data_IF_103166176285
#
_entry.id   IF_103166176285
#
_cell.length_a   1.000
_cell.length_b   1.000
_cell.length_c   1.000
_cell.angle_alpha   90.00
_cell.angle_beta   90.00
_cell.angle_gamma   90.00
#
_symmetry.space_group_name_H-M   'P 1'
#
loop_
_entity.id
_entity.type
_entity.pdbx_description
1 polymer ?
#
# COMPACT_ATOMS: atom_id res chain seq x y z
N UNK A 1 -3.83 66.95 33.70
CA UNK A 1 -4.48 66.57 32.37
C UNK A 1 -3.83 65.36 31.64
N UNK A 2 -2.31 65.78 32.44
CA UNK A 2 -1.28 65.02 31.77
C UNK A 2 -1.47 63.77 31.36
N UNK A 3 -1.95 62.92 32.64
CA UNK A 3 -1.67 61.81 33.31
C UNK A 3 -2.53 60.94 32.82
N UNK A 4 -3.82 61.12 32.45
CA UNK A 4 -4.79 60.38 31.31
C UNK A 4 -4.80 59.84 30.19
N UNK A 5 -3.31 61.03 29.44
CA UNK A 5 -3.31 60.71 28.21
C UNK A 5 -1.92 59.91 27.99
N UNK A 6 -1.40 59.69 29.40
CA UNK A 6 -0.34 58.71 29.25
C UNK A 6 -1.13 57.16 29.58
N UNK A 7 -2.07 57.24 30.54
CA UNK A 7 -2.95 56.08 30.63
C UNK A 7 -3.63 55.81 29.27
N UNK A 8 -3.97 55.95 28.33
CA UNK A 8 -4.51 56.07 26.95
C UNK A 8 -3.58 55.35 26.15
N UNK A 9 -2.67 55.98 26.00
CA UNK A 9 -1.52 55.06 25.03
C UNK A 9 -0.40 54.19 25.66
N UNK A 10 -0.63 53.79 26.58
CA UNK A 10 -0.22 52.56 27.37
C UNK A 10 -1.36 51.31 27.33
N UNK A 11 -2.47 52.09 26.88
CA UNK A 11 -3.97 51.07 27.07
C UNK A 11 -3.89 50.74 25.75
N UNK A 12 -3.63 52.34 24.43
CA UNK A 12 -3.38 51.69 23.56
C UNK A 12 -2.14 50.41 22.53
N UNK A 13 -1.16 50.80 23.14
CA UNK A 13 0.65 49.83 23.13
C UNK A 13 -0.14 48.22 23.86
N UNK A 14 -1.03 48.29 24.67
CA UNK A 14 -1.17 47.04 24.93
C UNK A 14 -2.24 45.86 24.60
N UNK A 15 -2.57 46.85 23.60
CA UNK A 15 -4.29 46.15 22.67
C UNK A 15 -3.26 45.97 21.45
N UNK A 16 -2.21 46.88 20.95
CA UNK A 16 -1.43 46.27 19.28
C UNK A 16 -1.07 45.33 19.49
N UNK A 17 -0.56 44.53 21.32
CA UNK A 17 0.34 43.57 21.18
C UNK A 17 -0.36 42.09 21.03
N UNK A 18 -1.60 42.42 21.58
CA UNK A 18 -2.81 41.09 21.25
C UNK A 18 -3.09 40.64 20.49
N UNK A 19 -3.05 41.63 18.96
CA UNK A 19 -2.82 41.49 17.60
C UNK A 19 -1.85 41.03 16.76
N UNK A 20 -1.02 39.90 17.62
CA UNK A 20 -0.07 38.72 16.73
C UNK A 20 -0.97 37.88 15.73
N UNK A 21 -0.92 37.98 14.41
CA UNK A 21 -1.41 36.68 13.95
C UNK A 21 -0.70 35.93 14.44
N UNK A 22 -2.24 34.89 15.50
CA UNK A 22 -1.44 33.29 15.63
C UNK A 22 -1.23 32.53 14.26
N UNK A 23 -0.15 32.48 14.25
CA UNK A 23 0.62 31.87 13.31
C UNK A 23 -0.57 30.19 12.59
N UNK A 24 -1.59 30.31 12.44
CA UNK A 24 -2.34 29.44 11.51
C UNK A 24 -1.40 28.47 10.69
N UNK A 25 -0.54 27.42 11.74
CA UNK A 25 0.30 26.51 11.13
C UNK A 25 -0.98 25.88 10.19
N UNK A 26 -0.78 26.66 8.49
CA UNK A 26 -1.51 26.02 7.78
C UNK A 26 -1.63 24.45 7.86
N UNK A 27 -2.76 23.44 7.91
CA UNK A 27 -3.24 22.18 7.97
C UNK A 27 -2.70 21.81 6.32
N UNK A 28 -1.38 20.77 6.47
CA UNK A 28 -0.85 20.53 5.46
C UNK A 28 -2.23 19.39 5.25
N UNK A 29 -2.59 20.00 4.06
CA UNK A 29 -3.89 18.78 3.02
C UNK A 29 -3.32 17.71 2.76
N UNK A 30 -3.32 16.59 3.14
CA UNK A 30 -2.95 15.17 2.87
C UNK A 30 -4.44 14.87 1.40
N UNK A 31 -3.35 14.47 0.73
CA UNK A 31 -4.60 13.67 -0.40
C UNK A 31 -4.00 11.89 -0.53
N UNK A 32 -4.60 11.37 -0.12
CA UNK A 32 -4.79 10.21 0.15
C UNK A 32 -5.27 9.47 -1.49
N UNK A 33 -4.25 8.34 -2.22
CA UNK A 33 -4.98 7.88 -3.20
C UNK A 33 -5.00 6.26 -3.26
N UNK A 34 -6.39 5.84 -3.99
CA UNK A 34 -6.66 4.38 -4.06
C UNK A 34 -7.48 4.42 -5.73
N UNK A 35 -6.81 2.85 -6.02
CA UNK A 35 -7.43 2.32 -7.25
C UNK A 35 -8.59 1.18 -6.98
N UNK A 36 -9.73 0.84 -7.29
CA UNK A 36 -10.59 -0.09 -6.99
C UNK A 36 -10.71 -0.22 -5.67
N UNK A 37 -10.39 -1.13 -5.04
CA UNK A 37 -10.47 -1.60 -3.34
C UNK A 37 -8.71 -1.80 -2.54
N UNK A 38 -8.05 -1.02 -3.40
CA UNK A 38 -6.68 -0.64 -3.33
C UNK A 38 -6.06 0.71 -2.68
N UNK A 39 -5.66 0.70 -1.42
CA UNK A 39 -5.44 2.06 -1.10
C UNK A 39 -3.62 1.94 -1.44
N UNK A 40 -3.03 2.81 -2.18
CA UNK A 40 -1.68 3.37 -2.58
C UNK A 40 -0.80 3.32 -1.40
N UNK A 41 0.32 2.56 -1.34
CA UNK A 41 1.29 3.27 -0.29
C UNK A 41 1.68 3.91 -0.39
N UNK A 42 1.99 4.44 -1.26
CA UNK A 42 3.05 6.13 -1.51
C UNK A 42 1.89 7.30 -1.08
N UNK A 43 2.41 7.74 0.19
CA UNK A 43 2.03 9.31 0.63
C UNK A 43 3.67 9.91 0.75
N UNK A 44 3.41 11.00 -0.16
CA UNK A 44 4.47 11.68 -0.24
C UNK A 44 4.30 13.30 -0.90
N UNK A 45 4.81 14.29 -0.70
CA UNK A 45 4.57 15.56 -1.74
C UNK A 45 4.98 15.38 -2.95
N UNK A 46 5.50 14.23 -3.37
CA UNK A 46 6.09 13.85 -4.88
C UNK A 46 4.72 13.03 -5.18
N UNK A 47 3.85 12.62 -4.55
CA UNK A 47 3.43 11.17 -5.44
C UNK A 47 1.65 11.87 -4.84
N UNK A 48 1.32 12.75 -3.77
CA UNK A 48 0.36 13.08 -3.46
C UNK A 48 -0.74 13.75 -4.62
N UNK A 49 -1.94 13.58 -4.85
CA UNK A 49 -2.52 14.28 -5.95
C UNK A 49 -2.75 15.70 -5.44
N UNK A 50 -2.93 16.39 -6.76
CA UNK A 50 -3.31 17.96 -6.54
C UNK A 50 -3.98 18.36 -7.48
N UNK A 51 -4.37 19.25 -6.65
CA UNK A 51 -5.33 20.55 -7.87
C UNK A 51 -4.93 21.84 -8.26
N UNK A 52 -4.89 21.84 -9.62
CA UNK A 52 -4.04 23.32 -10.85
C UNK A 52 -4.66 23.74 -11.61
N UNK A 53 -5.22 24.77 -11.75
CA UNK A 53 -6.40 25.26 -12.60
C UNK A 53 -7.53 24.52 -12.52
N UNK A 54 -7.78 24.60 -11.50
CA UNK A 54 -9.52 23.70 -11.81
C UNK A 54 -9.74 22.32 -12.10
N UNK A 55 -8.11 22.02 -12.22
CA UNK A 55 -8.69 20.22 -12.26
C UNK A 55 -7.71 19.48 -11.30
N UNK A 56 -7.77 18.55 -10.74
CA UNK A 56 -7.59 17.16 -9.80
C UNK A 56 -6.45 16.58 -11.12
N UNK A 57 -5.06 16.27 -10.54
CA UNK A 57 -3.97 15.87 -11.03
C UNK A 57 -3.94 14.31 -10.13
N UNK A 58 -3.59 13.25 -10.93
CA UNK A 58 -2.89 12.19 -10.06
C UNK A 58 -1.67 11.87 -10.85
N UNK A 59 -0.85 10.98 -9.36
CA UNK A 59 0.42 10.62 -10.17
C UNK A 59 0.30 9.05 -11.35
N UNK A 60 1.35 9.33 -12.67
CA UNK A 60 1.52 7.98 -13.08
C UNK A 60 0.83 6.45 -12.22
N UNK A 61 1.58 6.79 -11.27
CA UNK A 61 1.88 5.62 -10.27
C UNK A 61 0.41 5.25 -9.91
N UNK A 62 -0.69 6.15 -9.85
CA UNK A 62 -2.26 5.80 -9.64
C UNK A 62 -2.58 5.06 -10.85
N UNK A 63 -1.81 4.62 -11.91
CA UNK A 63 -2.13 4.07 -13.05
C UNK A 63 -1.74 2.54 -13.88
N UNK A 64 -0.26 2.79 -13.43
CA UNK A 64 0.94 1.95 -13.80
C UNK A 64 0.96 0.89 -12.98
N UNK A 65 1.02 0.06 -12.67
CA UNK A 65 1.17 -1.50 -11.96
C UNK A 65 -0.34 -1.48 -11.31
N UNK A 66 -1.37 -0.69 -11.65
CA UNK A 66 -3.05 -1.01 -11.08
C UNK A 66 -3.34 -2.01 -11.45
N UNK A 67 -4.75 -1.87 -11.08
CA UNK A 67 -5.90 -2.82 -11.55
C UNK A 67 -7.12 -2.14 -12.43
N UNK A 68 -6.88 -0.51 -13.21
CA UNK A 68 -7.28 -0.02 -13.91
C UNK A 68 -7.27 -0.43 -15.38
N UNK A 69 -6.95 -2.21 -15.32
CA UNK A 69 -6.71 -2.14 -17.21
C UNK A 69 -6.21 -1.15 -17.89
N UNK A 70 -5.05 -0.22 -17.47
CA UNK A 70 -4.55 0.72 -18.11
C UNK A 70 -2.97 0.33 -17.90
N UNK A 71 -2.30 0.90 -19.22
CA UNK A 71 -0.67 0.58 -19.07
C UNK A 71 -0.13 2.18 -19.33
N UNK A 72 0.86 2.65 -18.59
CA UNK A 72 1.75 3.58 -18.52
C UNK A 72 3.04 3.31 -19.63
N UNK A 73 3.25 4.68 -20.10
CA UNK A 73 4.58 3.93 -20.81
C UNK A 73 5.61 5.61 -20.82
N UNK A 74 6.64 5.75 -20.23
CA UNK A 74 7.47 7.38 -20.88
C UNK A 74 8.25 7.15 -21.88
N UNK A 75 8.57 8.27 -23.06
CA UNK A 75 9.63 8.18 -23.88
C UNK A 75 10.69 8.33 -22.87
N UNK A 76 12.09 7.81 -23.76
CA UNK A 76 13.43 7.37 -23.00
C UNK A 76 13.89 8.97 -23.02
N UNK A 77 13.86 10.03 -23.92
CA UNK A 77 14.30 11.68 -23.55
C UNK A 77 13.64 11.89 -22.99
N UNK A 78 12.38 11.59 -22.40
CA UNK A 78 11.38 11.57 -21.24
C UNK A 78 10.03 13.06 -21.60
N UNK A 79 10.44 13.17 -22.80
CA UNK A 79 9.68 14.68 -23.70
C UNK A 79 8.39 14.23 -23.46
N UNK A 80 7.37 12.97 -23.70
CA UNK A 80 6.26 12.44 -23.89
C UNK A 80 5.86 10.95 -22.75
N UNK A 81 4.56 10.79 -23.00
CA UNK A 81 4.32 9.69 -21.87
C UNK A 81 2.95 9.49 -22.74
N UNK A 82 2.44 8.07 -22.46
CA UNK A 82 1.48 7.83 -23.14
C UNK A 82 0.71 6.60 -22.04
N UNK A 83 -0.18 6.89 -22.03
CA UNK A 83 -1.60 6.26 -21.10
C UNK A 83 -2.52 5.42 -22.48
N UNK A 84 -2.52 3.69 -22.14
CA UNK A 84 -2.96 3.34 -22.88
C UNK A 84 -3.81 1.83 -22.47
N UNK A 85 -4.33 1.49 -23.50
CA UNK A 85 -5.10 0.14 -22.79
C UNK A 85 -5.65 -0.57 -24.62
N UNK A 86 -5.80 -1.54 -24.73
CA UNK A 86 -6.53 -2.56 -26.07
C UNK A 86 -7.24 -1.35 -26.85
N UNK A 87 -6.44 -0.90 -28.22
CA UNK A 87 -7.41 -0.01 -29.01
C UNK A 87 -7.34 1.08 -28.41
N UNK A 88 -7.06 1.58 -27.40
CA UNK A 88 -7.23 3.29 -27.09
C UNK A 88 -5.95 3.67 -26.40
N UNK A 89 -5.41 5.00 -26.63
CA UNK A 89 -4.15 5.40 -26.15
C UNK A 89 -4.35 7.12 -25.79
N UNK A 90 -3.82 7.68 -24.81
CA UNK A 90 -3.99 9.25 -24.80
C UNK A 90 -1.92 9.70 -24.99
N UNK A 91 -1.62 10.16 -25.33
CA UNK A 91 -0.26 10.60 -25.41
C UNK A 91 0.19 11.88 -25.29
N UNK A 92 0.80 12.24 -24.13
CA UNK A 92 0.89 13.57 -23.26
C UNK A 92 2.58 14.41 -24.10
N UNK A 93 2.42 15.34 -24.64
CA UNK A 93 3.78 16.05 -25.06
C UNK A 93 3.25 16.63 -24.05
N UNK A 94 5.07 16.92 -23.05
CA UNK A 94 5.50 17.51 -22.14
C UNK A 94 5.86 19.18 -22.54
N UNK A 95 6.44 19.35 -23.85
CA UNK A 95 6.86 20.45 -23.91
C UNK A 95 5.63 21.24 -25.08
N UNK A 96 5.06 20.32 -25.66
CA UNK A 96 3.96 21.12 -26.82
C UNK A 96 2.83 21.62 -25.70
N UNK A 97 2.93 20.74 -23.99
CA UNK A 97 1.84 21.27 -24.03
C UNK A 97 0.32 20.61 -24.11
N UNK A 98 0.37 19.25 -24.60
CA UNK A 98 -0.98 18.78 -25.30
C UNK A 98 -1.04 17.36 -25.33
N UNK A 99 -2.21 16.84 -25.27
CA UNK A 99 -3.19 15.61 -25.88
C UNK A 99 -3.61 15.54 -26.72
N UNK A 100 -3.04 14.05 -27.24
CA UNK A 100 -3.78 13.48 -28.46
C UNK A 100 -4.11 11.96 -28.13
N UNK A 101 -4.81 11.41 -29.00
CA UNK A 101 -5.18 10.01 -29.31
C UNK A 101 -4.27 9.45 -30.15
N UNK A 102 -4.78 8.07 -30.36
CA UNK A 102 -4.09 7.20 -31.33
C UNK A 102 -5.05 7.91 -32.88
N UNK A 103 -5.51 8.63 -32.95
CA UNK A 103 -6.26 9.32 -34.26
C UNK A 103 -5.95 10.36 -34.23
N UNK A 104 -4.95 11.04 -33.90
CA UNK A 104 -4.22 12.65 -33.83
C UNK A 104 -5.58 13.36 -32.96
N UNK A 105 -6.64 13.13 -32.86
CA UNK A 105 -7.37 13.99 -32.02
C UNK A 105 -6.53 14.67 -30.82
N UNK A 106 -6.77 15.66 -30.70
CA UNK A 106 -6.21 16.59 -29.53
C UNK A 106 -7.44 16.94 -28.60
N UNK A 107 -7.12 17.08 -27.10
CA UNK A 107 -7.54 17.17 -26.08
C UNK A 107 -7.57 18.16 -25.14
N UNK A 108 -8.41 19.09 -24.13
CA UNK A 108 -8.09 19.93 -23.43
C UNK A 108 -7.32 19.17 -22.66
N UNK A 109 -5.87 19.26 -21.62
CA UNK A 109 -5.64 19.40 -20.90
C UNK A 109 -4.04 18.93 -20.85
N UNK A 110 -3.10 19.16 -19.86
CA UNK A 110 -1.66 18.79 -20.04
C UNK A 110 -1.14 17.74 -19.07
N UNK A 111 -0.24 16.85 -19.04
CA UNK A 111 0.62 16.54 -17.82
C UNK A 111 1.15 17.53 -17.46
N UNK A 112 1.92 17.23 -15.83
CA UNK A 112 1.98 18.31 -14.90
C UNK A 112 3.55 16.86 -14.66
N UNK A 113 4.49 17.92 -14.82
CA UNK A 113 5.92 17.37 -14.05
C UNK A 113 6.24 17.83 -12.72
N UNK A 114 6.46 16.91 -11.90
CA UNK A 114 7.05 17.55 -10.58
C UNK A 114 8.01 17.08 -10.52
N UNK A 115 9.54 17.10 -10.46
CA UNK A 115 10.80 16.09 -10.16
C UNK A 115 10.59 15.10 -11.36
N UNK A 116 10.35 13.82 -10.90
CA UNK A 116 10.63 12.64 -12.23
C UNK A 116 9.27 12.23 -11.97
N UNK A 117 8.32 12.78 -11.48
CA UNK A 117 6.61 12.20 -11.45
C UNK A 117 6.28 12.70 -12.30
N UNK A 118 5.52 11.69 -13.36
CA UNK A 118 4.38 12.64 -13.69
C UNK A 118 2.99 12.69 -13.64
N UNK A 119 1.97 13.52 -13.38
CA UNK A 119 0.94 14.18 -13.00
C UNK A 119 -0.19 14.00 -14.37
N UNK A 120 -1.13 13.26 -14.19
CA UNK A 120 -2.18 13.02 -15.25
C UNK A 120 -3.65 13.74 -14.95
N UNK A 121 -4.14 14.52 -15.37
CA UNK A 121 -5.38 15.29 -15.69
C UNK A 121 -6.32 14.41 -15.42
N UNK A 122 -7.05 13.89 -13.99
CA UNK A 122 -7.66 12.67 -13.92
C UNK A 122 -9.31 12.77 -14.67
N UNK A 123 -9.72 13.99 -14.86
CA UNK A 123 -11.05 14.27 -15.93
C UNK A 123 -10.96 14.20 -17.09
N UNK A 124 -9.87 13.84 -17.65
CA UNK A 124 -9.17 13.65 -18.77
C UNK A 124 -9.08 12.04 -18.93
N UNK A 125 -8.77 11.23 -18.15
CA UNK A 125 -8.42 10.11 -17.76
C UNK A 125 -9.41 9.11 -17.96
N UNK A 126 -10.68 9.36 -16.80
CA UNK A 126 -11.94 8.74 -16.83
C UNK A 126 -12.47 9.04 -17.50
N UNK A 127 -12.90 10.09 -18.36
CA UNK A 127 -13.98 10.51 -19.52
C UNK A 127 -13.05 9.49 -20.65
N UNK A 128 -12.05 9.19 -20.68
CA UNK A 128 -11.60 8.63 -22.31
C UNK A 128 -11.25 7.09 -22.03
N UNK A 129 -11.21 6.82 -20.69
CA UNK A 129 -11.09 5.33 -20.53
C UNK A 129 -12.26 4.95 -19.94
N UNK A 130 -12.93 5.78 -19.83
CA UNK A 130 -14.54 5.25 -19.00
C UNK A 130 -14.52 4.63 -17.72
N UNK A 131 -13.57 5.30 -17.12
CA UNK A 131 -13.96 5.18 -15.53
C UNK A 131 -13.94 5.84 -14.50
N UNK A 132 -14.68 5.67 -13.36
CA UNK A 132 -15.45 6.42 -12.42
C UNK A 132 -13.97 6.80 -11.53
N UNK A 133 -14.24 8.17 -10.82
CA UNK A 133 -13.77 8.78 -9.63
C UNK A 133 -14.33 8.92 -8.02
N UNK A 134 -14.12 8.93 -7.42
CA UNK A 134 -14.36 9.66 -6.23
C UNK A 134 -13.37 10.71 -5.63
N UNK A 135 -14.34 11.65 -4.94
CA UNK A 135 -13.10 12.79 -4.44
C UNK A 135 -13.61 12.89 -3.06
N UNK A 136 -13.50 12.47 -1.85
CA UNK A 136 -13.83 12.37 -0.52
C UNK A 136 -13.09 13.08 0.42
N UNK A 137 -13.95 13.80 1.35
CA UNK A 137 -12.95 14.13 2.85
C UNK A 137 -13.00 13.02 3.27
N UNK A 138 -11.77 12.77 4.20
CA UNK A 138 -11.64 11.49 5.27
C UNK A 138 -11.27 12.57 6.66
N UNK A 139 -11.06 11.85 7.38
CA UNK A 139 -10.51 12.01 9.26
C UNK A 139 -9.36 13.02 8.83
N UNK A 140 -8.30 12.58 7.83
CA UNK A 140 -6.86 12.74 7.64
C UNK A 140 -6.53 13.62 6.58
N UNK A 141 -7.63 14.24 5.52
CA UNK A 141 -7.66 14.88 4.25
C UNK A 141 -9.01 14.50 3.66
N UNK A 142 -8.00 14.22 2.43
CA UNK A 142 -8.80 13.16 1.18
C UNK A 142 -8.59 12.33 0.31
N UNK A 143 -9.46 11.73 -0.05
CA UNK A 143 -9.27 10.20 -0.54
C UNK A 143 -9.50 10.81 -1.94
N UNK A 144 -8.66 10.37 -3.30
CA UNK A 144 -8.91 10.15 -4.66
C UNK A 144 -9.11 8.84 -4.88
N UNK A 145 -10.11 8.24 -5.45
CA UNK A 145 -10.28 6.97 -5.92
C UNK A 145 -10.26 6.43 -7.24
N UNK A 146 -10.10 6.09 -8.00
CA UNK A 146 -10.21 6.14 -9.16
C UNK A 146 -10.48 4.38 -9.22
N UNK A 147 -11.51 4.59 -10.30
CA UNK A 147 -12.63 2.81 -9.83
C UNK A 147 -12.60 2.34 -11.78
N UNK A 148 -12.92 1.38 -11.98
CA UNK A 148 -13.32 0.66 -13.00
C UNK A 148 -14.47 -0.47 -12.85
N UNK A 149 -14.90 -0.75 -13.66
CA UNK A 149 -15.79 -1.93 -13.40
C UNK A 149 -15.96 -2.90 -12.49
N UNK A 150 -14.68 -3.27 -12.00
CA UNK A 150 -14.42 -4.22 -10.87
C UNK A 150 -14.36 -4.22 -10.03
N UNK A 151 -14.46 -2.80 -9.52
CA UNK A 151 -15.02 -2.38 -8.09
C UNK A 151 -15.74 -2.71 -7.05
N UNK A 152 -15.61 -3.60 -5.92
CA UNK A 152 -16.34 -4.14 -5.10
C UNK A 152 -17.13 -3.68 -3.66
N UNK A 153 -16.05 -2.68 -3.42
CA UNK A 153 -16.65 -1.82 -2.29
C UNK A 153 -17.51 -0.65 -2.86
N UNK A 154 -18.01 0.12 -1.94
CA UNK A 154 -18.78 1.56 -1.89
C UNK A 154 -17.66 1.95 -1.42
N UNK A 155 -17.83 3.41 -2.06
CA UNK A 155 -17.07 4.25 -0.89
C UNK A 155 -16.57 4.42 0.19
N UNK A 156 -18.15 4.32 1.01
CA UNK A 156 -18.27 4.58 2.54
C UNK A 156 -17.42 2.75 2.88
N UNK A 157 -17.96 1.80 2.53
CA UNK A 157 -17.11 1.08 2.93
C UNK A 157 -15.49 0.56 2.57
N UNK A 158 -15.13 1.42 1.84
CA UNK A 158 -13.88 1.55 1.06
C UNK A 158 -13.01 2.32 2.10
N UNK A 159 -13.60 3.59 2.55
CA UNK A 159 -13.34 4.13 4.08
C UNK A 159 -13.21 3.98 4.91
N UNK A 160 -14.05 3.46 5.17
CA UNK A 160 -14.17 2.18 6.53
C UNK A 160 -13.43 1.13 6.36
N UNK A 161 -12.54 0.13 5.53
CA UNK A 161 -12.03 -0.69 5.68
C UNK A 161 -10.50 0.14 5.76
N UNK A 162 -10.30 1.05 4.74
CA UNK A 162 -9.13 1.87 4.82
C UNK A 162 -8.39 2.97 6.23
N UNK A 163 -9.45 3.40 7.36
CA UNK A 163 -9.60 4.15 7.98
C UNK A 163 -8.10 4.21 8.76
N UNK A 164 -8.03 2.81 9.41
CA UNK A 164 -6.92 2.95 10.09
C UNK A 164 -5.08 2.62 9.19
N UNK A 165 -5.07 2.74 8.14
CA UNK A 165 -4.58 2.84 6.93
C UNK A 165 -3.89 3.70 6.42
N UNK A 166 -5.53 4.52 6.53
CA UNK A 166 -5.14 6.13 6.03
C UNK A 166 -4.39 6.89 7.17
N UNK A 167 -5.13 6.70 8.62
CA UNK A 167 -4.58 7.45 10.04
C UNK A 167 -3.22 7.05 10.57
N UNK A 168 -2.65 5.51 10.02
CA UNK A 168 -0.94 5.79 9.61
C UNK A 168 -0.21 5.78 8.95
N UNK A 169 -0.87 5.97 7.43
CA UNK A 169 0.58 6.86 6.52
C UNK A 169 -0.12 8.52 7.14
N UNK A 170 -0.72 8.87 7.45
CA UNK A 170 -0.90 10.56 7.87
C UNK A 170 0.14 10.69 8.88
N UNK A 171 -0.17 9.36 9.69
CA UNK A 171 0.65 9.85 11.21
C UNK A 171 2.19 9.85 10.28
N UNK A 172 2.95 8.80 9.63
CA UNK A 172 4.29 8.57 9.08
C UNK A 172 4.97 9.74 8.13
N UNK A 173 3.40 10.49 7.43
CA UNK A 173 3.65 11.59 6.97
C UNK A 173 3.97 12.83 7.52
N UNK A 174 3.60 13.01 8.27
CA UNK A 174 3.55 13.86 9.34
C UNK A 174 5.14 14.21 10.25
N UNK A 175 5.09 12.90 10.75
CA UNK A 175 6.58 12.70 11.26
C UNK A 175 7.85 12.97 10.41
N UNK A 176 7.77 12.32 9.11
CA UNK A 176 8.58 12.93 8.25
C UNK A 176 8.78 14.26 7.90
N UNK A 177 7.45 15.35 8.03
CA UNK A 177 8.16 16.40 7.72
C UNK A 177 8.18 17.60 8.97
N UNK A 178 7.83 16.50 10.26
CA UNK A 178 8.31 17.79 11.11
C UNK A 178 9.86 17.28 11.88
N UNK A 179 10.08 16.34 11.14
CA UNK A 179 11.77 16.13 11.22
C UNK A 179 12.97 16.55 10.56
N UNK A 180 11.64 17.57 9.02
CA UNK A 180 12.48 18.06 8.05
C UNK A 180 13.35 19.57 8.73
N UNK A 181 13.02 20.17 9.98
CA UNK A 181 14.14 21.23 11.08
C UNK A 181 14.81 20.89 11.33
N UNK A 182 15.51 19.95 10.87
CA UNK A 182 17.17 19.36 11.63
C UNK A 182 17.66 18.52 10.47
N UNK A 183 18.31 19.09 9.25
CA UNK A 183 20.29 19.12 8.81
C UNK A 183 20.21 17.80 8.43
N UNK A 184 20.02 18.15 7.06
CA UNK A 184 21.24 17.84 6.40
C UNK A 184 22.01 16.06 6.37
N UNK A 185 20.70 14.75 5.71
CA UNK A 185 21.81 13.93 5.16
C UNK A 185 21.28 13.29 3.75
N UNK A 186 21.54 12.81 3.19
CA UNK A 186 20.86 12.58 1.69
C UNK A 186 20.46 11.22 1.54
N UNK A 187 19.95 10.68 1.66
CA UNK A 187 19.55 9.01 1.93
C UNK A 187 20.35 8.46 0.56
N UNK A 188 21.71 7.54 0.68
CA UNK A 188 22.13 6.86 -0.13
C UNK A 188 21.44 5.53 -0.41
N UNK A 189 20.99 5.26 -1.83
CA UNK A 189 21.12 4.05 -2.10
C UNK A 189 20.41 3.23 -1.68
N UNK A 190 19.23 2.38 -2.30
CA UNK A 190 18.29 1.00 -2.14
C UNK A 190 18.75 -0.11 -2.00
N UNK A 191 20.23 -0.21 -2.21
CA UNK A 191 20.87 -1.71 -2.30
C UNK A 191 20.93 -2.46 -1.03
N UNK A 192 20.68 -1.82 0.22
CA UNK A 192 21.00 -2.57 1.57
C UNK A 192 19.98 -3.11 2.60
N UNK A 193 18.83 -2.29 1.81
CA UNK A 193 17.46 -2.79 2.82
C UNK A 193 17.20 -4.17 2.48
N UNK A 194 16.73 -4.93 1.36
CA UNK A 194 16.57 -6.09 1.50
C UNK A 194 17.36 -7.53 2.41
N UNK A 195 18.19 -6.73 2.73
CA UNK A 195 19.05 -8.14 3.61
C UNK A 195 18.68 -8.34 5.04
N UNK A 196 17.53 -7.25 5.55
CA UNK A 196 17.13 -7.25 7.14
C UNK A 196 15.82 -7.70 7.15
N UNK A 197 14.75 -7.59 6.21
CA UNK A 197 13.55 -7.60 6.43
C UNK A 197 12.99 -8.80 7.43
N UNK A 198 12.17 -8.83 8.21
CA UNK A 198 11.51 -9.73 8.95
C UNK A 198 9.80 -9.42 7.96
N UNK A 199 9.72 -11.32 7.35
CA UNK A 199 8.12 -11.30 7.17
C UNK A 199 7.91 -12.08 8.29
N UNK A 200 6.67 -12.00 8.54
CA UNK A 200 5.43 -12.70 9.45
C UNK A 200 4.93 -13.36 8.62
N UNK A 201 4.34 -14.83 8.61
CA UNK A 201 3.49 -15.49 8.14
C UNK A 201 2.59 -16.32 9.24
N UNK A 202 1.02 -15.85 8.50
CA UNK A 202 0.15 -16.88 9.88
C UNK A 202 -0.52 -17.43 8.86
N UNK A 203 -1.20 -18.67 9.73
CA UNK A 203 -2.37 -19.21 8.88
C UNK A 203 -3.64 -18.64 9.48
N UNK A 204 -4.62 -18.22 8.41
CA UNK A 204 -5.83 -17.78 9.26
C UNK A 204 -6.30 -19.26 9.62
N UNK A 205 -7.18 -19.17 10.51
CA UNK A 205 -8.29 -19.91 11.69
C UNK A 205 -9.44 -19.15 11.67
N UNK A 206 -9.99 -18.22 12.04
CA UNK A 206 -10.85 -17.37 12.82
C UNK A 206 -10.98 -16.17 12.42
N UNK A 207 -11.98 -15.90 11.66
CA UNK A 207 -12.07 -14.32 10.88
C UNK A 207 -12.06 -13.12 12.13
N UNK A 208 -12.71 -13.32 13.04
CA UNK A 208 -12.89 -12.16 14.49
C UNK A 208 -10.94 -12.61 14.51
N UNK A 209 -10.56 -13.46 14.84
CA UNK A 209 -8.97 -13.12 15.38
C UNK A 209 -8.22 -12.46 14.28
N UNK A 210 -8.18 -12.72 12.85
CA UNK A 210 -7.34 -12.53 12.13
C UNK A 210 -7.38 -10.98 11.77
N UNK A 211 -9.18 -10.53 12.43
CA UNK A 211 -9.45 -8.81 12.04
C UNK A 211 -8.20 -8.16 12.88
N UNK A 212 -8.78 -8.77 14.50
CA UNK A 212 -7.90 -8.25 15.25
C UNK A 212 -6.62 -8.20 15.30
N UNK A 213 -5.90 -8.84 14.80
CA UNK A 213 -4.30 -9.25 14.28
C UNK A 213 -3.85 -8.36 13.34
N UNK A 214 -4.58 -8.06 12.28
CA UNK A 214 -4.41 -7.01 10.87
C UNK A 214 -4.62 -5.63 11.80
N UNK A 215 -5.72 -5.32 12.74
CA UNK A 215 -5.60 -3.86 13.03
C UNK A 215 -4.50 -3.51 14.41
N UNK A 216 -4.00 -4.86 15.28
CA UNK A 216 -2.59 -4.61 15.52
C UNK A 216 -1.93 -4.26 14.80
N UNK A 217 -1.43 -5.25 13.00
CA UNK A 217 -0.41 -4.71 11.94
C UNK A 217 -0.42 -3.36 11.53
N UNK A 218 -1.57 -3.29 11.39
CA UNK A 218 -1.78 -1.39 11.45
C UNK A 218 -1.53 -0.43 12.57
N UNK A 219 -1.87 -0.79 13.27
CA UNK A 219 -1.70 0.29 14.47
C UNK A 219 0.35 0.12 14.66
N UNK A 220 0.78 -0.97 14.76
CA UNK A 220 2.48 -0.82 14.93
C UNK A 220 2.81 -0.21 13.75
N UNK A 221 2.61 -0.43 12.13
CA UNK A 221 3.19 0.07 11.32
C UNK A 221 3.56 -1.44 10.96
N UNK A 222 3.50 -2.44 10.92
CA UNK A 222 3.65 -3.51 10.22
C UNK A 222 2.80 -4.15 9.25
N UNK A 223 3.42 -5.11 8.00
CA UNK A 223 2.26 -5.88 7.65
C UNK A 223 2.96 -7.26 7.79
N UNK A 224 2.33 -8.53 7.53
CA UNK A 224 2.53 -9.61 7.48
C UNK A 224 1.80 -10.38 6.71
N UNK A 225 1.87 -11.49 6.43
CA UNK A 225 1.37 -12.72 5.15
C UNK A 225 0.69 -13.33 5.46
N UNK A 226 -0.51 -13.46 5.00
CA UNK A 226 -2.19 -14.23 5.75
C UNK A 226 -1.75 -15.27 4.54
N UNK A 227 -2.11 -16.68 4.97
CA UNK A 227 -2.32 -17.73 4.43
C UNK A 227 -3.53 -18.33 4.60
N UNK A 228 -4.39 -18.83 3.08
CA UNK A 228 -5.62 -18.78 2.88
C UNK A 228 -5.87 -20.30 2.76
N UNK A 229 -6.28 -21.23 3.28
CA UNK A 229 -7.49 -22.82 2.41
C UNK A 229 -8.00 -22.10 0.94
N UNK A 230 -8.14 -22.73 -0.09
CA UNK A 230 -9.55 -22.76 -0.84
C UNK A 230 -10.57 -22.44 -0.29
N UNK A 231 -11.41 -22.93 0.46
CA UNK A 231 -12.42 -22.76 1.71
C UNK A 231 -12.56 -21.47 2.14
N UNK A 232 -11.55 -21.20 3.05
CA UNK A 232 -11.56 -19.41 3.63
C UNK A 232 -10.84 -18.35 2.42
N UNK A 233 -11.01 -18.71 1.54
CA UNK A 233 -10.76 -17.60 0.43
C UNK A 233 -12.57 -17.47 -0.22
N UNK A 234 -13.44 -18.88 0.06
CA UNK A 234 -14.68 -18.70 -0.69
C UNK A 234 -15.22 -17.66 0.46
N UNK A 235 -15.64 -17.60 2.11
CA UNK A 235 -15.88 -17.60 2.55
C UNK A 235 -15.27 -15.69 3.58
N UNK A 236 -13.96 -15.75 3.48
CA UNK A 236 -13.95 -14.33 4.16
C UNK A 236 -13.22 -13.36 3.34
N UNK A 237 -14.13 -13.33 2.19
CA UNK A 237 -14.19 -11.79 0.83
C UNK A 237 -13.57 -10.71 2.29
N UNK A 238 -14.47 -10.12 2.92
CA UNK A 238 -14.05 -8.99 3.70
C UNK A 238 -12.68 -8.76 4.85
N UNK A 239 -12.59 -9.75 5.07
CA UNK A 239 -10.92 -9.75 5.85
C UNK A 239 -10.12 -10.11 4.51
N UNK A 240 -10.14 -10.69 3.47
CA UNK A 240 -9.07 -10.50 2.28
C UNK A 240 -9.23 -8.99 1.87
N UNK A 241 -10.06 -8.68 1.51
CA UNK A 241 -9.93 -7.19 0.91
C UNK A 241 -9.35 -6.25 2.31
N UNK A 242 -9.41 -6.54 3.22
CA UNK A 242 -9.10 -5.70 4.62
C UNK A 242 -7.38 -5.57 4.42
N UNK A 243 -6.93 -7.02 4.27
CA UNK A 243 -5.65 -7.72 4.27
C UNK A 243 -4.77 -6.97 3.20
N UNK A 244 -5.31 -6.85 1.83
CA UNK A 244 -5.01 -6.16 0.59
C UNK A 244 -4.94 -4.92 0.92
N UNK A 245 -5.81 -3.94 1.69
CA UNK A 245 -5.56 -2.48 1.93
C UNK A 245 -4.92 -2.11 2.73
N UNK A 246 -4.89 -2.76 3.68
CA UNK A 246 -3.63 -2.72 4.40
C UNK A 246 -2.33 -2.60 4.18
N UNK A 247 -1.54 -3.63 2.84
CA UNK A 247 -0.95 -3.49 2.35
C UNK A 247 0.26 -5.07 2.75
N UNK A 248 -0.55 -5.71 3.82
CA UNK A 248 -0.61 -7.36 3.92
C UNK A 248 -0.51 -8.12 2.78
N UNK A 249 -0.02 -8.92 2.34
CA UNK A 249 -0.34 -10.29 1.67
C UNK A 249 -1.25 -11.23 2.06
N UNK A 250 -2.21 -11.70 0.94
CA UNK A 250 -2.70 -12.69 0.95
C UNK A 250 -1.66 -13.84 0.29
N UNK A 251 -1.47 -15.21 0.96
CA UNK A 251 -0.78 -16.21 0.09
C UNK A 251 -1.69 -17.49 0.38
N UNK A 252 -1.25 -18.51 -0.53
CA UNK A 252 -2.40 -19.76 -0.05
C UNK A 252 -1.68 -20.77 0.46
N UNK A 253 -2.42 -21.52 1.06
CA UNK A 253 -2.34 -22.50 1.82
C UNK A 253 -3.30 -23.73 1.46
N UNK A 254 -1.96 -24.56 0.55
CA UNK A 254 -2.02 -25.74 -0.53
C UNK A 254 -1.87 -26.98 0.37
N UNK A 255 -2.31 -28.26 0.75
CA UNK A 255 -2.36 -29.44 1.04
C UNK A 255 -1.42 -29.77 -0.76
N UNK A 256 -0.51 -30.50 -0.40
CA UNK A 256 0.27 -31.00 -1.62
C UNK A 256 0.39 -32.96 -1.16
N UNK A 257 -0.24 -33.46 -0.63
CA UNK A 257 -0.29 -35.06 -0.15
C UNK A 257 -0.95 -35.16 -1.39
N UNK A 258 -1.52 -34.86 -2.38
CA UNK A 258 -2.07 -35.68 -3.31
C UNK A 258 -1.48 -35.53 -4.71
N UNK A 259 -0.32 -34.86 -4.75
CA UNK A 259 1.09 -35.04 -5.90
C UNK A 259 0.53 -34.25 -7.11
N UNK A 260 1.38 -33.77 -7.40
CA UNK A 260 1.84 -32.12 -8.31
C UNK A 260 0.91 -32.27 -9.18
N UNK A 261 0.27 -33.00 -10.21
CA UNK A 261 -1.38 -32.26 -10.90
C UNK A 261 -2.24 -31.81 -10.09
N UNK A 262 -2.57 -32.57 -8.82
CA UNK A 262 -3.47 -32.30 -8.06
C UNK A 262 -3.67 -30.87 -7.18
N UNK A 263 -2.14 -30.50 -6.69
CA UNK A 263 -1.76 -29.65 -6.06
C UNK A 263 -1.60 -28.29 -7.06
N UNK A 264 -1.05 -28.57 -8.46
CA UNK A 264 -1.42 -27.42 -9.55
C UNK A 264 -3.02 -26.90 -9.09
N UNK A 265 -3.82 -28.17 -9.46
CA UNK A 265 -5.38 -27.46 -9.87
C UNK A 265 -5.69 -26.90 -8.66
N UNK A 266 -5.48 -27.26 -7.28
CA UNK A 266 -5.90 -26.55 -6.10
C UNK A 266 -4.95 -25.23 -6.46
N UNK A 267 -4.42 -24.63 -6.16
CA UNK A 267 -3.65 -23.51 -6.62
C UNK A 267 -4.73 -22.43 -7.53
N UNK A 268 -4.58 -23.02 -8.58
CA UNK A 268 -5.59 -22.60 -9.95
C UNK A 268 -7.10 -22.64 -8.78
N UNK A 269 -7.31 -23.17 -8.31
CA UNK A 269 -8.95 -22.61 -7.98
C UNK A 269 -8.96 -21.88 -7.02
N UNK A 270 -7.90 -22.14 -5.91
CA UNK A 270 -7.82 -20.79 -4.59
C UNK A 270 -7.12 -19.78 -5.69
N UNK A 271 -6.37 -19.50 -6.26
CA UNK A 271 -6.20 -18.17 -6.78
C UNK A 271 -7.60 -17.47 -7.77
N UNK A 272 -8.46 -18.64 -8.40
CA UNK A 272 -9.56 -18.43 -8.70
C UNK A 272 -10.47 -17.66 -7.77
N UNK A 273 -10.98 -18.24 -6.59
CA UNK A 273 -11.94 -18.06 -5.30
C UNK A 273 -11.24 -16.90 -4.82
N UNK A 274 -9.76 -16.24 -4.76
CA UNK A 274 -9.27 -15.37 -4.55
C UNK A 274 -9.32 -14.14 -5.04
N UNK A 275 -9.30 -14.31 -6.62
CA UNK A 275 -9.52 -13.13 -7.52
C UNK A 275 -11.17 -12.79 -7.58
N UNK A 276 -12.20 -13.77 -6.76
CA UNK A 276 -13.89 -13.57 -7.11
C UNK A 276 -14.13 -13.04 -5.60
N UNK A 277 -12.90 -13.05 -4.64
CA UNK A 277 -13.16 -12.49 -3.19
C UNK A 277 -12.52 -11.47 -3.67
N UNK A 278 -11.53 -10.51 -3.88
CA UNK A 278 -10.93 -9.17 -4.12
C UNK A 278 -10.34 -8.63 -5.04
N UNK A 279 -10.64 -9.47 -6.34
CA UNK A 279 -9.92 -8.76 -7.70
C UNK A 279 -8.23 -9.27 -7.67
N UNK A 280 -7.53 -10.24 -6.55
CA UNK A 280 -5.91 -10.45 -6.56
C UNK A 280 -5.72 -11.71 -7.04
N UNK A 281 -4.55 -12.03 -7.51
CA UNK A 281 -4.10 -13.35 -7.43
C UNK A 281 -2.74 -13.34 -7.32
N UNK A 282 -1.89 -14.44 -6.27
CA UNK A 282 -1.13 -14.50 -5.96
C UNK A 282 -0.46 -15.55 -6.89
N UNK A 283 1.57 -15.42 -6.56
CA UNK A 283 2.01 -16.51 -6.55
C UNK A 283 2.31 -16.88 -5.61
N UNK A 284 2.20 -16.65 -4.27
CA UNK A 284 2.67 -16.77 -3.41
C UNK A 284 2.56 -18.22 -2.37
N UNK A 285 2.87 -19.46 -2.31
CA UNK A 285 2.11 -20.79 -1.96
C UNK A 285 2.77 -21.42 -1.13
N UNK A 286 1.79 -22.05 0.21
CA UNK A 286 2.86 -22.90 0.75
C UNK A 286 2.00 -23.88 0.59
N UNK A 287 2.97 -25.07 1.04
CA UNK A 287 2.43 -26.29 0.52
C UNK A 287 2.62 -26.94 1.67
N UNK A 288 2.20 -27.76 2.15
CA UNK A 288 1.73 -28.63 3.39
C UNK A 288 2.29 -30.48 2.46
N UNK A 289 2.92 -31.22 3.48
CA UNK A 289 2.90 -32.68 3.06
C UNK A 289 3.56 -32.53 1.39
N UNK A 290 4.29 -31.51 1.02
CA UNK A 290 4.65 -31.90 -0.37
C UNK A 290 6.07 -32.35 -0.62
N UNK A 291 6.05 -33.29 -2.00
CA UNK A 291 6.98 -34.11 -2.31
C UNK A 291 8.38 -32.61 -2.92
N UNK A 292 9.63 -33.14 -3.20
CA UNK A 292 10.86 -32.62 -3.99
C UNK A 292 10.10 -32.71 -5.92
N UNK A 293 9.52 -33.55 -6.14
CA UNK A 293 8.82 -33.91 -7.51
C UNK A 293 7.89 -32.49 -7.27
N UNK A 294 6.34 -32.48 -6.30
CA UNK A 294 5.91 -31.07 -6.26
C UNK A 294 6.00 -30.28 -6.55
N UNK A 295 7.38 -29.90 -5.22
CA UNK A 295 7.31 -28.62 -5.47
C UNK A 295 8.10 -28.39 -6.47
N UNK A 296 9.49 -28.81 -7.39
CA UNK A 296 9.60 -28.64 -8.56
C UNK A 296 8.78 -28.56 -9.96
N UNK A 297 7.41 -29.06 -9.76
CA UNK A 297 5.99 -28.92 -10.62
C UNK A 297 5.64 -27.37 -10.35
N UNK A 298 5.02 -27.33 -9.03
CA UNK A 298 4.80 -25.91 -8.71
C UNK A 298 5.76 -24.75 -9.21
N UNK A 299 6.99 -24.80 -9.12
CA UNK A 299 8.10 -23.85 -9.49
C UNK A 299 8.13 -23.47 -10.94
N UNK A 300 8.01 -24.95 -11.82
CA UNK A 300 7.84 -24.72 -13.04
C UNK A 300 6.58 -24.24 -13.73
N UNK A 301 5.51 -23.91 -12.72
CA UNK A 301 3.94 -23.44 -13.09
C UNK A 301 4.27 -22.02 -12.82
N UNK A 302 5.81 -21.81 -12.35
CA UNK A 302 6.03 -20.17 -11.74
C UNK A 302 4.96 -19.64 -11.11
N UNK A 303 4.69 -20.76 -9.85
CA UNK A 303 4.33 -20.12 -8.05
C UNK A 303 5.53 -19.94 -7.44
N UNK A 304 5.77 -19.53 -6.53
CA UNK A 304 6.64 -18.92 -5.50
C UNK A 304 6.48 -19.75 -4.30
N UNK A 305 7.13 -20.93 -4.17
CA UNK A 305 6.48 -21.72 -2.78
C UNK A 305 7.12 -20.81 -1.76
N UNK A 306 6.50 -21.11 -0.85
CA UNK A 306 7.44 -20.17 0.48
C UNK A 306 7.77 -21.39 1.60
N UNK A 307 9.22 -20.77 1.76
CA UNK A 307 9.99 -21.78 3.09
C UNK A 307 10.33 -20.79 3.94
N UNK A 308 9.82 -21.47 5.43
CA UNK A 308 9.71 -20.84 6.65
C UNK A 308 11.44 -21.11 6.90
N UNK A 309 12.32 -19.71 7.39
CA UNK A 309 13.21 -19.61 8.14
C UNK A 309 13.45 -20.49 9.98
N UNK A 310 11.82 -19.83 10.54
CA UNK A 310 11.74 -20.23 11.41
C UNK A 310 10.43 -20.89 11.72
N UNK A 311 10.00 -22.04 12.15
CA UNK A 311 8.51 -22.29 12.49
C UNK A 311 8.03 -22.67 13.80
N UNK A 312 7.08 -21.90 13.66
CA UNK A 312 6.37 -21.51 15.48
C UNK A 312 5.16 -22.32 15.51
N UNK A 313 4.80 -23.14 14.53
CA UNK A 313 3.42 -23.96 14.79
C UNK A 313 3.16 -24.68 16.56
N UNK A 314 4.38 -25.45 16.66
CA UNK A 314 4.16 -25.97 18.20
C UNK A 314 4.62 -25.31 19.56
N UNK A 315 5.66 -23.76 19.21
CA UNK A 315 5.91 -23.59 20.16
C UNK A 315 5.70 -21.92 20.09
N UNK A 316 5.75 -21.13 21.32
CA UNK A 316 5.39 -19.15 21.29
C UNK A 316 6.26 -18.72 20.42
N UNK A 317 6.19 -17.61 19.38
CA UNK A 317 6.97 -16.84 18.71
C UNK A 317 7.85 -16.37 19.36
N UNK A 318 9.25 -16.35 19.58
CA UNK A 318 9.93 -15.24 19.86
C UNK A 318 10.52 -14.52 19.46
N UNK A 319 10.84 -13.01 19.72
CA UNK A 319 10.62 -12.21 18.82
C UNK A 319 12.81 -12.06 18.64
N UNK A 320 13.47 -12.32 20.70
CA UNK A 320 15.09 -12.56 20.21
C UNK A 320 15.47 -13.28 19.10
N UNK A 321 15.00 -14.55 18.39
CA UNK A 321 15.02 -15.79 17.50
C UNK A 321 14.92 -14.92 16.34
N UNK A 322 14.00 -14.73 15.89
CA UNK A 322 13.51 -13.97 14.70
C UNK A 322 14.42 -12.73 14.24
N UNK A 323 14.89 -11.81 15.58
CA UNK A 323 16.09 -10.82 14.89
C UNK A 323 17.32 -11.27 15.26
N UNK A 324 17.91 -12.38 15.48
CA UNK A 324 18.82 -12.77 15.43
C UNK A 324 18.76 -13.19 14.23
N UNK A 325 17.77 -14.04 13.69
CA UNK A 325 17.94 -14.45 12.09
C UNK A 325 17.54 -13.74 11.28
N UNK A 326 17.33 -12.69 11.42
CA UNK A 326 17.21 -11.52 10.50
C UNK A 326 18.61 -10.97 9.92
N UNK A 327 19.56 -10.71 11.33
CA UNK A 327 20.70 -10.27 10.89
C UNK A 327 21.52 -10.85 9.88
N UNK A 328 21.71 -12.23 9.46
CA UNK A 328 22.23 -13.03 8.61
C UNK A 328 21.90 -12.87 7.34
N UNK A 329 20.93 -11.74 7.38
CA UNK A 329 19.91 -12.08 5.70
C UNK A 329 18.63 -11.75 5.33
N UNK A 330 17.92 -11.34 6.06
CA UNK A 330 16.40 -11.94 6.51
C UNK A 330 15.69 -12.46 7.43
N UNK A 331 14.80 -12.58 7.76
CA UNK A 331 13.85 -13.82 7.72
C UNK A 331 12.16 -14.36 7.74
N UNK A 332 12.14 -14.83 7.51
CA UNK A 332 10.60 -15.93 7.21
C UNK A 332 9.98 -16.60 8.46
N UNK A 333 9.29 -16.24 8.92
CA UNK A 333 8.74 -16.38 10.51
C UNK A 333 7.70 -16.98 10.47
N UNK A 334 6.75 -18.67 10.34
CA UNK A 334 5.76 -18.77 10.15
C UNK A 334 5.25 -18.87 12.05
N UNK A 335 4.33 -18.20 12.02
CA UNK A 335 3.85 -18.04 13.40
C UNK A 335 2.57 -19.09 13.84
N UNK A 336 2.26 -20.23 13.10
CA UNK A 336 1.23 -21.36 13.27
C UNK A 336 -0.39 -20.44 12.69
N UNK A 337 -0.94 -20.70 13.46
CA UNK A 337 -2.44 -20.46 13.38
C UNK A 337 -2.55 -19.15 13.73
N UNK A 338 -3.98 -18.20 13.80
CA UNK A 338 -3.75 -17.02 13.81
C UNK A 338 -4.32 -16.95 15.61
N UNK A 339 -5.41 -17.90 16.02
CA UNK A 339 -5.53 -18.34 17.16
C UNK A 339 -4.73 -18.39 18.28
N UNK A 340 -3.48 -19.07 17.70
CA UNK A 340 -2.49 -19.07 19.00
C UNK A 340 -1.71 -17.99 19.06
N UNK A 341 -1.77 -16.83 18.47
CA UNK A 341 -0.83 -15.63 18.28
C UNK A 341 -2.13 -14.37 19.36
N UNK A 342 -3.14 -14.49 19.37
CA UNK A 342 -3.65 -13.51 20.12
C UNK A 342 -3.34 -13.28 21.29
N UNK A 343 -2.97 -13.69 22.27
CA UNK A 343 -2.29 -13.09 23.40
C UNK A 343 -0.92 -12.24 23.00
N UNK A 344 0.14 -13.17 22.68
CA UNK A 344 1.28 -12.33 22.67
C UNK A 344 1.58 -11.18 21.41
N UNK A 345 0.75 -11.31 20.61
CA UNK A 345 0.31 -10.85 19.39
C UNK A 345 1.37 -8.65 19.59
N UNK A 346 0.74 -8.50 20.07
CA UNK A 346 0.74 -6.73 20.39
C UNK A 346 2.70 -6.88 20.69
N UNK A 347 3.03 -7.62 22.06
CA UNK A 347 4.09 -7.83 22.53
C UNK A 347 5.08 -8.00 21.93
N UNK A 348 4.83 -9.27 20.57
CA UNK A 348 5.73 -9.49 19.95
C UNK A 348 5.89 -8.37 18.75
N UNK A 349 5.35 -7.70 18.19
CA UNK A 349 5.30 -6.42 17.16
C UNK A 349 5.97 -5.25 17.89
N UNK A 350 5.91 -5.11 19.01
CA UNK A 350 6.37 -4.02 20.20
C UNK A 350 7.68 -4.35 20.55
N UNK A 351 8.37 -5.63 20.37
CA UNK A 351 9.29 -5.89 20.74
C UNK A 351 10.47 -6.16 19.12
N UNK A 352 9.72 -6.32 17.99
CA UNK A 352 10.33 -6.12 16.71
C UNK A 352 10.43 -5.02 15.99
N UNK A 353 9.25 -4.29 16.28
CA UNK A 353 9.81 -2.56 16.50
C UNK A 353 11.17 -2.04 16.53
N UNK A 354 10.93 -2.10 17.84
CA UNK A 354 12.05 -1.34 19.02
C UNK A 354 13.46 -2.05 18.10
N UNK A 355 13.23 -2.49 17.21
CA UNK A 355 14.95 -3.65 16.64
C UNK A 355 15.12 -2.43 15.87
N UNK A 356 14.43 -1.57 14.89
CA UNK A 356 14.49 -0.65 13.83
C UNK A 356 14.67 -1.41 12.50
N UNK A 357 13.75 -2.59 12.67
CA UNK A 357 13.99 -3.28 11.42
C UNK A 357 12.19 -3.24 10.60
N UNK A 358 12.16 -3.21 9.60
CA UNK A 358 11.09 -2.97 8.96
C UNK A 358 10.58 -4.75 9.14
N UNK A 359 9.14 -4.49 9.61
CA UNK A 359 8.17 -6.07 9.50
C UNK A 359 7.23 -5.95 8.33
N UNK A 360 7.27 -6.76 7.61
CA UNK A 360 6.96 -6.78 6.05
C UNK A 360 5.90 -7.66 5.43
N UNK A 361 5.37 -7.71 4.64
CA UNK A 361 4.86 -9.14 3.68
C UNK A 361 5.80 -9.42 2.90
N UNK A 362 5.79 -10.90 2.84
CA UNK A 362 6.29 -11.50 1.92
C UNK A 362 6.05 -11.00 0.31
N UNK A 363 6.78 -10.71 -0.11
CA UNK A 363 6.68 -10.91 -1.76
C UNK A 363 7.63 -11.90 -3.05
N UNK A 364 7.20 -11.58 -4.03
CA UNK A 364 7.88 -12.80 -4.68
C UNK A 364 9.47 -12.97 -4.73
N UNK A 365 10.29 -12.13 -4.54
CA UNK A 365 11.38 -11.78 -4.81
C UNK A 365 12.05 -12.01 -3.41
N UNK A 366 11.20 -11.79 -2.01
CA UNK A 366 11.82 -11.90 -0.58
C UNK A 366 11.14 -14.09 -0.26
N UNK A 367 10.53 -14.36 -1.07
CA UNK A 367 10.16 -15.80 -1.67
C UNK A 367 11.49 -16.40 -2.57
N UNK A 368 11.58 -16.34 -3.40
CA UNK A 368 12.67 -16.33 -4.21
C UNK A 368 14.01 -16.77 -3.66
N UNK A 369 14.70 -16.18 -2.60
CA UNK A 369 15.89 -15.87 -1.57
C UNK A 369 16.72 -17.29 -1.48
N UNK A 370 15.50 -18.13 -1.48
CA UNK A 370 16.27 -20.49 -0.82
C UNK A 370 16.13 -21.01 -1.68
N UNK A 371 15.93 -20.75 -3.27
CA UNK A 371 15.90 -21.52 -4.68
C UNK A 371 17.50 -22.06 -5.21
#
# INVERSE_FOLDING_TARGET
MKGKRFLCLLLATLLLFTLAPAKTEAETTVYFTAVNDQLLPDLSDGTMPFWSGGRLYVPYTAIAGTDLGLFYSRSRDKSTAVVYRQGSALTFDFAAGTVTDQNDRQYSGAAIVRGDVVFLPLDLLTQFFLLDYSYTRVTYGYLVRLKNDTVVLSDAKFIDAAAMSMEQRYNDYMKTHNDSNSADTPPDSDTDNDRNLVCLTLRVTDDNVSNALLDTLVKENAKATFLFSEEQLSSLGDLLRRIVISGSAAALYIDASGGSARTLSAIERANNALWTACNEKTRLVYLSDTSDQTLRAVRRAGYCPIVFDLDYRADPPVAGDILRKARSGGCIAYLGSDANLQENWSALLARLRSSSRPVTALNELSAAKEA
#
